data_IF_270653266147
#
_entry.id   IF_270653266147
#
_cell.length_a   1.000
_cell.length_b   1.000
_cell.length_c   1.000
_cell.angle_alpha   90.00
_cell.angle_beta   90.00
_cell.angle_gamma   90.00
#
_symmetry.space_group_name_H-M   'P 1'
#
loop_
_entity.id
_entity.type
_entity.pdbx_description
1 polymer ?
#
# COMPACT_ATOMS: atom_id res chain seq x y z
N UNK A 1 39.93 30.30 -19.98
CA UNK A 1 40.18 29.50 -18.92
C UNK A 1 39.43 28.11 -19.50
N UNK A 2 38.61 28.16 -20.63
CA UNK A 2 37.90 26.98 -20.99
C UNK A 2 38.67 25.86 -21.56
N UNK A 3 40.07 26.50 -22.69
CA UNK A 3 41.12 25.48 -22.97
C UNK A 3 41.51 24.24 -22.34
N UNK A 4 41.56 25.08 -21.17
CA UNK A 4 42.74 24.32 -20.26
C UNK A 4 41.89 22.75 -19.59
N UNK A 5 40.89 23.14 -19.43
CA UNK A 5 39.81 22.18 -18.98
C UNK A 5 39.74 20.52 -20.55
N UNK A 6 39.40 21.11 -21.15
CA UNK A 6 39.59 19.96 -22.47
C UNK A 6 40.98 19.65 -22.75
N UNK A 7 41.68 20.67 -22.59
CA UNK A 7 43.11 19.50 -22.67
C UNK A 7 43.71 18.58 -22.34
N UNK A 8 42.97 18.74 -20.20
CA UNK A 8 43.02 18.00 -19.67
C UNK A 8 42.15 16.88 -19.17
N UNK A 9 41.21 16.64 -20.43
CA UNK A 9 40.35 15.67 -20.75
C UNK A 9 40.84 14.79 -21.54
N UNK A 10 41.39 15.48 -22.76
CA UNK A 10 42.53 14.63 -24.19
C UNK A 10 43.67 13.88 -23.87
N UNK A 11 44.27 14.17 -22.34
CA UNK A 11 45.16 13.89 -21.53
C UNK A 11 45.23 12.45 -20.52
N UNK A 12 43.71 12.58 -20.41
CA UNK A 12 43.42 11.00 -19.17
C UNK A 12 42.71 10.29 -20.41
N UNK A 13 42.43 10.81 -21.37
CA UNK A 13 42.07 9.66 -22.49
C UNK A 13 43.35 8.84 -23.28
N UNK A 14 44.20 10.16 -23.26
CA UNK A 14 45.36 9.37 -24.11
C UNK A 14 46.05 8.35 -22.84
N UNK A 15 46.23 8.62 -21.80
CA UNK A 15 46.85 7.32 -20.84
C UNK A 15 46.42 6.15 -20.90
N UNK A 16 44.79 6.39 -20.82
CA UNK A 16 43.64 5.07 -20.84
C UNK A 16 44.23 4.13 -21.91
N UNK A 17 44.42 5.23 -23.03
CA UNK A 17 44.31 4.04 -24.25
C UNK A 17 46.33 3.49 -24.95
N UNK A 18 47.20 3.96 -23.42
CA UNK A 18 48.34 3.11 -23.64
C UNK A 18 48.52 2.59 -22.46
N UNK A 19 47.30 2.82 -21.54
CA UNK A 19 47.36 1.34 -20.51
C UNK A 19 46.75 0.20 -21.19
N UNK A 20 46.30 -0.12 -22.13
CA UNK A 20 45.34 -0.83 -22.60
C UNK A 20 46.34 -1.85 -23.16
N UNK A 21 48.05 -1.66 -23.50
CA UNK A 21 48.78 -2.28 -24.19
C UNK A 21 49.85 -2.86 -23.02
N UNK A 22 49.81 -3.00 -21.92
CA UNK A 22 50.38 -3.59 -21.20
C UNK A 22 49.25 -4.04 -19.38
N UNK A 23 49.63 -5.56 -19.62
CA UNK A 23 49.39 -6.29 -18.55
C UNK A 23 48.32 -7.74 -18.94
N UNK A 24 48.35 -8.64 -18.67
CA UNK A 24 48.45 -10.33 -18.80
C UNK A 24 47.16 -10.25 -18.29
N UNK A 25 46.57 -11.66 -19.55
CA UNK A 25 45.57 -12.68 -19.32
C UNK A 25 45.91 -13.44 -18.32
N UNK A 26 44.96 -13.28 -16.79
CA UNK A 26 44.31 -14.26 -16.24
C UNK A 26 43.51 -13.85 -15.16
N UNK A 27 42.34 -13.88 -15.47
CA UNK A 27 41.31 -13.69 -14.16
C UNK A 27 40.61 -15.09 -13.88
N UNK A 28 41.21 -15.62 -12.66
CA UNK A 28 40.16 -16.43 -11.62
C UNK A 28 39.03 -16.02 -11.76
N UNK A 29 38.46 -17.00 -11.20
CA UNK A 29 36.93 -17.40 -11.62
C UNK A 29 36.36 -16.52 -10.49
N UNK A 30 35.92 -15.25 -10.99
CA UNK A 30 35.26 -14.20 -9.96
C UNK A 30 33.90 -14.56 -9.70
N UNK A 31 33.81 -14.72 -8.40
CA UNK A 31 32.66 -15.00 -7.42
C UNK A 31 31.19 -13.84 -7.93
N UNK A 32 30.34 -14.54 -8.96
CA UNK A 32 29.04 -14.08 -9.27
C UNK A 32 28.68 -12.80 -8.85
N UNK A 33 28.43 -11.67 -9.14
CA UNK A 33 27.31 -10.86 -8.06
C UNK A 33 26.03 -11.54 -7.66
N UNK A 34 25.84 -11.68 -7.08
CA UNK A 34 24.38 -12.31 -6.17
C UNK A 34 23.27 -11.34 -6.39
N UNK A 35 22.57 -11.66 -7.21
CA UNK A 35 21.07 -10.92 -7.24
C UNK A 35 19.61 -11.76 -6.29
N UNK A 36 19.03 -10.81 -5.74
CA UNK A 36 18.04 -11.58 -4.89
C UNK A 36 16.72 -11.20 -5.79
N UNK A 37 15.81 -12.04 -5.71
CA UNK A 37 14.43 -11.61 -6.38
C UNK A 37 13.06 -11.86 -5.52
N UNK A 38 12.52 -10.60 -5.15
CA UNK A 38 11.22 -10.77 -4.58
C UNK A 38 9.86 -10.36 -5.75
N UNK A 39 9.16 -11.57 -6.09
CA UNK A 39 8.16 -11.40 -6.74
C UNK A 39 6.85 -12.15 -6.70
N UNK A 40 5.30 -11.19 -6.96
CA UNK A 40 4.48 -12.31 -6.89
C UNK A 40 3.93 -12.30 -8.44
N UNK A 41 2.68 -13.26 -8.63
CA UNK A 41 1.75 -13.43 -9.72
C UNK A 41 2.61 -13.93 -10.63
N UNK A 42 2.10 -12.85 -11.82
CA UNK A 42 3.57 -13.08 -12.90
C UNK A 42 4.57 -13.48 -12.88
N UNK A 43 5.65 -11.88 -11.92
CA UNK A 43 7.07 -12.10 -12.51
C UNK A 43 7.13 -13.66 -11.83
N UNK A 44 6.48 -14.49 -11.04
CA UNK A 44 7.13 -15.97 -10.37
C UNK A 44 7.24 -16.53 -12.03
N UNK A 45 6.43 -16.34 -12.97
CA UNK A 45 6.47 -17.51 -13.83
C UNK A 45 7.80 -16.80 -14.95
N UNK A 46 8.91 -16.17 -14.75
CA UNK A 46 9.99 -15.65 -15.61
C UNK A 46 11.12 -16.74 -14.74
N UNK A 47 11.96 -17.25 -15.03
CA UNK A 47 12.74 -18.10 -15.02
C UNK A 47 14.28 -17.14 -14.96
N UNK A 48 14.65 -16.16 -13.70
CA UNK A 48 15.68 -15.43 -13.68
C UNK A 48 16.84 -15.44 -13.85
N UNK A 49 17.10 -17.01 -13.90
CA UNK A 49 18.70 -17.30 -14.37
C UNK A 49 18.76 -17.58 -15.55
N UNK A 50 17.74 -17.60 -16.71
CA UNK A 50 18.12 -17.24 -17.28
C UNK A 50 18.27 -16.22 -18.15
N UNK A 51 17.76 -15.21 -18.09
CA UNK A 51 17.23 -13.37 -18.46
C UNK A 51 18.42 -13.03 -17.72
N UNK A 52 19.25 -13.47 -16.77
CA UNK A 52 20.55 -13.04 -15.75
C UNK A 52 21.72 -13.73 -15.63
N UNK A 53 22.29 -14.49 -16.59
CA UNK A 53 23.10 -15.66 -16.59
C UNK A 53 24.34 -15.13 -15.75
N UNK A 54 24.67 -14.07 -15.99
CA UNK A 54 26.03 -13.40 -15.16
C UNK A 54 25.69 -12.81 -13.62
N UNK A 55 24.73 -13.67 -13.45
CA UNK A 55 24.56 -13.17 -11.85
C UNK A 55 24.23 -14.29 -11.12
N UNK A 56 24.67 -14.62 -9.85
CA UNK A 56 23.97 -15.61 -9.07
C UNK A 56 22.64 -15.04 -8.62
N UNK A 57 21.45 -16.00 -8.93
CA UNK A 57 20.10 -15.79 -8.90
C UNK A 57 19.87 -16.21 -7.44
N UNK A 58 19.18 -15.63 -6.21
CA UNK A 58 18.50 -16.05 -5.32
C UNK A 58 17.20 -15.93 -5.54
N UNK A 59 16.32 -16.61 -6.20
CA UNK A 59 14.84 -16.22 -6.26
C UNK A 59 13.86 -16.94 -5.26
N UNK A 60 13.35 -15.94 -4.04
CA UNK A 60 12.53 -16.05 -2.84
C UNK A 60 11.12 -15.55 -3.55
N UNK A 61 10.86 -15.43 -4.18
CA UNK A 61 9.67 -15.43 -5.25
C UNK A 61 8.33 -16.11 -4.47
N UNK A 62 7.38 -15.88 -4.35
CA UNK A 62 6.16 -16.74 -4.31
C UNK A 62 4.85 -16.08 -4.58
N UNK A 63 4.21 -17.18 -5.71
CA UNK A 63 3.43 -16.58 -6.69
C UNK A 63 2.46 -16.08 -6.29
N UNK A 64 1.82 -16.86 -4.75
CA UNK A 64 0.93 -16.48 -3.88
C UNK A 64 0.50 -15.62 -3.07
N UNK A 65 1.97 -14.67 -2.77
CA UNK A 65 2.09 -14.16 -1.76
C UNK A 65 1.65 -12.45 -2.14
N UNK A 66 0.99 -11.62 -1.16
CA UNK A 66 1.15 -10.43 -1.81
C UNK A 66 2.00 -9.65 -0.92
N UNK A 67 2.45 -8.26 -1.47
CA UNK A 67 3.72 -7.74 -1.08
C UNK A 67 4.19 -7.72 0.30
N UNK A 68 2.98 -7.38 1.11
CA UNK A 68 2.71 -7.70 2.54
C UNK A 68 3.50 -8.93 2.86
N UNK A 69 3.27 -9.88 2.18
CA UNK A 69 3.37 -11.54 2.65
C UNK A 69 4.71 -11.74 2.31
N UNK A 70 5.30 -11.34 1.62
CA UNK A 70 6.91 -11.10 0.85
C UNK A 70 8.26 -11.28 1.95
N UNK A 71 7.55 -10.35 3.10
CA UNK A 71 8.29 -10.51 4.74
C UNK A 71 8.35 -11.85 5.22
N UNK A 72 7.24 -12.69 4.96
CA UNK A 72 7.12 -14.32 5.93
C UNK A 72 8.93 -15.15 5.82
N UNK A 73 9.27 -15.37 6.30
CA UNK A 73 10.61 -16.42 6.50
C UNK A 73 11.32 -15.41 5.73
N UNK A 74 11.65 -14.29 5.57
CA UNK A 74 12.61 -13.42 4.61
C UNK A 74 13.84 -13.32 5.34
N UNK A 75 14.50 -13.65 6.24
CA UNK A 75 15.68 -14.27 7.23
C UNK A 75 16.06 -15.17 5.73
N UNK A 76 15.17 -16.53 5.71
CA UNK A 76 15.64 -17.85 5.55
C UNK A 76 15.65 -17.55 4.14
N UNK A 77 14.23 -16.85 3.35
CA UNK A 77 15.03 -17.15 1.95
C UNK A 77 15.58 -16.00 0.98
N UNK A 78 16.00 -14.88 1.59
CA UNK A 78 16.37 -13.79 1.24
C UNK A 78 17.68 -13.14 2.04
N UNK A 79 17.68 -13.09 3.07
CA UNK A 79 18.75 -12.14 4.04
C UNK A 79 19.70 -12.78 4.32
N UNK A 80 19.85 -14.29 4.77
CA UNK A 80 21.05 -15.58 4.84
C UNK A 80 21.78 -15.58 3.97
N UNK A 81 21.03 -15.27 2.37
CA UNK A 81 21.96 -15.92 1.49
C UNK A 81 22.87 -14.26 1.01
N UNK A 82 22.70 -13.15 1.54
CA UNK A 82 23.76 -11.64 1.45
C UNK A 82 23.63 -11.77 0.21
N UNK A 83 22.58 -11.11 -0.99
CA UNK A 83 22.60 -10.59 -2.14
C UNK A 83 23.33 -9.41 -2.20
N UNK A 84 23.58 -9.20 -3.05
CA UNK A 84 23.89 -7.40 -3.04
C UNK A 84 22.67 -6.63 -3.52
N UNK A 85 22.15 -7.38 -4.27
CA UNK A 85 20.54 -6.33 -5.15
C UNK A 85 19.64 -7.08 -4.57
N UNK A 86 18.35 -6.57 -4.84
CA UNK A 86 17.26 -7.66 -4.58
C UNK A 86 16.34 -6.75 -5.32
N UNK A 87 15.90 -7.15 -6.71
CA UNK A 87 14.36 -7.21 -7.09
C UNK A 87 13.39 -7.43 -6.53
N UNK A 88 12.48 -6.15 -6.61
CA UNK A 88 11.68 -6.18 -5.88
C UNK A 88 10.33 -6.01 -7.28
N UNK A 89 8.98 -6.72 -7.46
CA UNK A 89 8.42 -6.85 -7.65
C UNK A 89 6.59 -7.37 -7.86
N UNK A 90 5.86 -6.65 -7.57
CA UNK A 90 4.27 -6.74 -7.23
C UNK A 90 3.46 -5.57 -7.61
N UNK A 91 2.01 -6.06 -6.87
CA UNK A 91 1.44 -5.01 -6.71
C UNK A 91 -0.19 -5.32 -7.22
N UNK A 92 0.15 -5.47 -8.30
CA UNK A 92 -1.41 -6.02 -9.26
C UNK A 92 -2.20 -6.85 -8.42
N UNK A 93 -1.83 -8.07 -7.80
CA UNK A 93 -2.95 -9.05 -7.00
C UNK A 93 -3.42 -7.99 -5.41
N UNK A 94 -2.49 -7.39 -5.53
CA UNK A 94 -3.12 -6.28 -4.29
C UNK A 94 -3.93 -5.26 -4.56
N UNK A 95 -3.98 -4.78 -5.85
CA UNK A 95 -5.05 -3.73 -6.31
C UNK A 95 -5.90 -4.48 -6.55
N UNK A 96 -5.39 -5.57 -6.85
CA UNK A 96 -7.00 -6.32 -7.56
C UNK A 96 -8.08 -7.32 -6.22
N UNK A 97 -7.22 -6.60 -5.58
CA UNK A 97 -8.15 -7.35 -3.77
C UNK A 97 -8.04 -5.85 -3.24
N UNK A 98 -8.46 -5.27 -3.66
CA UNK A 98 -8.59 -3.49 -2.95
C UNK A 98 -7.94 -2.48 -2.09
N UNK A 99 -6.42 -3.65 -1.76
CA UNK A 99 -5.80 -3.26 -0.97
C UNK A 99 -5.01 -1.33 -0.87
N UNK A 100 -5.57 -0.67 -0.23
CA UNK A 100 -5.33 0.47 -0.63
C UNK A 100 -3.91 0.86 -1.49
N UNK A 101 -3.57 1.72 -2.07
CA UNK A 101 -1.66 2.39 -2.28
C UNK A 101 -1.01 2.38 -1.49
N UNK A 102 -1.62 2.76 -0.03
CA UNK A 102 -0.67 3.46 0.88
C UNK A 102 -0.54 1.88 1.74
N UNK A 103 -1.41 1.06 2.08
CA UNK A 103 -0.78 -0.54 2.56
C UNK A 103 0.08 -0.84 1.40
N UNK A 104 -0.18 -0.99 -0.02
CA UNK A 104 1.23 -1.90 -0.46
C UNK A 104 2.23 -0.99 -0.60
N UNK A 105 2.35 0.23 -0.56
CA UNK A 105 3.78 1.30 -0.25
C UNK A 105 3.97 0.73 0.65
N UNK A 106 3.41 0.54 2.28
CA UNK A 106 3.81 0.58 2.96
C UNK A 106 4.66 -1.05 3.65
N UNK A 107 3.89 -2.25 3.03
CA UNK A 107 4.67 -3.23 2.79
C UNK A 107 6.33 -2.82 1.68
N UNK A 108 5.99 -2.49 0.66
CA UNK A 108 7.43 -1.75 -0.12
C UNK A 108 8.65 -1.16 0.88
N UNK A 109 7.83 -0.19 1.48
CA UNK A 109 8.79 0.32 2.20
C UNK A 109 9.41 -0.74 3.74
N UNK A 110 8.46 -1.17 4.28
CA UNK A 110 9.40 -2.29 4.68
C UNK A 110 10.60 -3.53 4.64
N UNK A 111 9.90 -4.02 2.99
CA UNK A 111 10.75 -4.90 2.20
C UNK A 111 11.90 -4.18 2.37
N UNK A 112 12.47 -3.02 1.97
CA UNK A 112 13.20 -1.81 1.57
C UNK A 112 14.22 -1.62 2.37
N UNK A 113 13.38 -1.35 3.76
CA UNK A 113 14.11 -1.49 5.22
C UNK A 113 14.55 -2.61 6.05
N UNK A 114 13.67 -3.37 5.60
CA UNK A 114 14.47 -4.84 5.84
C UNK A 114 16.17 -5.14 5.26
N UNK A 115 15.97 -4.88 3.80
CA UNK A 115 17.02 -5.12 3.07
C UNK A 115 18.36 -4.29 2.85
N UNK A 116 17.92 -3.09 3.32
CA UNK A 116 18.89 -1.91 3.68
C UNK A 116 19.86 -2.13 4.64
N UNK A 117 19.00 -2.32 5.93
CA UNK A 117 19.70 -3.16 7.42
C UNK A 117 19.99 -3.91 7.59
N UNK A 118 20.63 -5.12 5.97
CA UNK A 118 21.20 -6.11 5.76
C UNK A 118 22.18 -5.79 4.82
N UNK A 119 22.30 -4.60 4.48
CA UNK A 119 22.90 -4.26 3.33
C UNK A 119 22.70 -5.14 2.18
N UNK A 120 21.95 -4.96 1.92
CA UNK A 120 20.86 -5.47 0.51
C UNK A 120 20.74 -4.09 -0.73
N UNK A 121 20.74 -3.71 -1.61
CA UNK A 121 20.09 -2.55 -1.92
C UNK A 121 19.25 -2.89 -2.85
N UNK A 122 17.87 -2.62 -2.66
CA UNK A 122 16.73 -2.39 -3.33
C UNK A 122 16.14 -2.33 -4.55
N UNK A 123 15.91 -3.07 -5.51
CA UNK A 123 15.54 -2.26 -6.79
C UNK A 123 14.07 -2.36 -7.14
N UNK A 124 13.43 -1.29 -7.16
CA UNK A 124 11.74 -1.53 -7.73
C UNK A 124 11.43 -1.56 -8.67
N UNK A 125 10.67 -2.30 -8.98
CA UNK A 125 9.73 -2.39 -10.71
C UNK A 125 8.48 -1.83 -10.59
N UNK A 126 8.18 -0.91 -11.22
CA UNK A 126 7.11 -0.36 -11.72
C UNK A 126 5.70 -1.13 -11.71
N UNK A 127 4.90 -1.00 -11.10
CA UNK A 127 3.55 -2.37 -11.57
C UNK A 127 3.26 -2.14 -12.82
N UNK A 128 3.21 -2.99 -13.35
CA UNK A 128 2.49 -3.11 -14.89
C UNK A 128 1.16 -2.29 -15.13
N UNK A 129 0.34 -1.88 -16.18
CA UNK A 129 -0.41 -1.38 -16.24
C UNK A 129 -1.41 -2.47 -16.83
N UNK A 130 -2.97 -2.43 -16.61
CA UNK A 130 -3.89 -3.00 -16.93
C UNK A 130 -4.58 -2.93 -18.32
N UNK A 131 -5.30 -3.61 -19.21
CA UNK A 131 -6.15 -3.25 -20.30
C UNK A 131 -7.31 -3.42 -20.39
N UNK A 132 -8.41 -1.80 -20.06
CA UNK A 132 -9.52 -1.91 -20.47
C UNK A 132 -10.10 -1.60 -18.95
N UNK A 133 -9.04 -1.42 -17.93
CA UNK A 133 -9.61 -1.30 -16.37
C UNK A 133 -8.93 0.20 -15.74
N UNK A 134 -10.00 1.47 -16.19
CA UNK A 134 -9.21 2.40 -16.17
C UNK A 134 -9.07 2.86 -14.42
N UNK A 135 -10.23 2.06 -13.54
CA UNK A 135 -9.89 2.10 -11.97
C UNK A 135 -8.83 1.64 -11.63
N UNK A 136 -8.17 0.21 -12.12
CA UNK A 136 -7.76 -0.78 -11.52
C UNK A 136 -5.80 0.43 -12.05
N UNK A 137 -6.14 0.72 -13.01
CA UNK A 137 -4.92 1.85 -13.76
C UNK A 137 -4.56 2.70 -12.93
N UNK A 138 -5.43 3.44 -12.48
CA UNK A 138 -5.25 5.08 -11.66
C UNK A 138 -5.09 4.27 -10.29
N UNK A 139 -5.17 3.47 -9.99
CA UNK A 139 -4.44 2.94 -8.39
C UNK A 139 -3.27 2.19 -8.77
N UNK A 140 -3.01 1.80 -10.08
CA UNK A 140 -1.25 1.70 -10.62
C UNK A 140 -0.45 2.99 -10.55
N UNK A 141 -0.85 3.61 -11.27
CA UNK A 141 -0.48 4.65 -11.28
C UNK A 141 0.08 5.50 -10.13
N UNK A 142 -1.40 5.53 -9.10
CA UNK A 142 -1.11 6.25 -7.83
C UNK A 142 0.29 5.51 -7.54
N UNK A 143 0.00 4.22 -6.79
CA UNK A 143 1.30 3.25 -6.07
C UNK A 143 2.94 3.65 -6.82
N UNK A 144 2.52 3.53 -8.46
CA UNK A 144 4.31 3.43 -9.38
C UNK A 144 4.64 5.20 -8.68
N UNK A 145 3.93 6.18 -8.79
CA UNK A 145 3.94 7.81 -8.59
C UNK A 145 5.00 8.07 -7.14
N UNK A 146 4.05 7.27 -6.07
CA UNK A 146 4.34 7.08 -4.37
C UNK A 146 5.76 6.31 -4.23
N UNK A 147 5.56 5.28 -4.99
CA UNK A 147 7.22 3.99 -4.92
C UNK A 147 8.65 4.88 -5.82
N UNK A 148 8.45 5.54 -6.47
CA UNK A 148 8.98 6.38 -7.68
C UNK A 148 9.73 7.97 -6.39
N UNK A 149 8.69 8.29 -5.83
CA UNK A 149 8.84 9.05 -4.95
C UNK A 149 9.67 9.00 -3.66
N UNK A 150 9.29 7.99 -3.24
CA UNK A 150 10.10 7.00 -2.30
C UNK A 150 10.96 6.33 -2.35
N UNK A 151 11.24 6.13 -3.92
CA UNK A 151 12.61 5.31 -4.09
C UNK A 151 13.84 6.65 -4.33
N UNK A 152 13.36 8.04 -4.89
CA UNK A 152 14.29 9.01 -5.17
C UNK A 152 14.85 9.32 -3.35
N UNK A 153 13.59 9.48 -2.64
CA UNK A 153 14.30 9.98 -1.18
C UNK A 153 14.67 9.38 -0.67
N UNK A 154 15.17 7.77 -0.86
CA UNK A 154 16.14 7.01 0.40
C UNK A 154 17.35 6.51 -0.73
N UNK A 155 17.24 7.00 -2.17
CA UNK A 155 18.71 5.97 -2.85
C UNK A 155 17.96 4.96 -3.02
N UNK A 156 17.02 4.44 -3.44
CA UNK A 156 16.83 3.56 -4.09
C UNK A 156 16.68 3.50 -5.60
N UNK A 157 17.10 2.23 -6.14
CA UNK A 157 16.52 2.40 -7.72
C UNK A 157 15.64 2.27 -7.89
N UNK A 158 14.84 2.17 -8.77
CA UNK A 158 13.32 2.41 -9.35
C UNK A 158 13.17 2.27 -11.39
N UNK A 159 12.86 1.69 -11.21
CA UNK A 159 12.80 1.14 -13.08
C UNK A 159 11.04 0.93 -12.96
N UNK A 160 10.98 1.52 -14.43
CA UNK A 160 9.48 1.24 -15.72
C UNK A 160 10.09 0.08 -16.60
N UNK A 161 9.72 -1.00 -16.56
CA UNK A 161 9.92 -2.19 -17.44
C UNK A 161 9.13 -2.14 -18.79
N UNK A 162 8.15 -0.86 -18.55
CA UNK A 162 6.73 -1.37 -19.41
C UNK A 162 7.15 -0.62 -21.15
N UNK A 163 8.21 -0.33 -21.29
CA UNK A 163 9.05 -0.14 -22.82
C UNK A 163 8.53 -1.20 -23.72
N UNK A 164 7.65 -0.92 -24.78
CA UNK A 164 7.31 -2.13 -25.61
C UNK A 164 6.25 -3.47 -25.04
N UNK A 165 5.67 -3.20 -23.86
CA UNK A 165 4.68 -3.71 -23.05
C UNK A 165 3.07 -2.97 -23.50
N UNK A 166 3.39 -1.43 -22.91
CA UNK A 166 2.03 -1.01 -22.39
C UNK A 166 2.05 0.43 -23.92
N UNK A 167 0.82 1.11 -24.26
CA UNK A 167 0.63 1.86 -24.79
C UNK A 167 -0.64 2.91 -24.19
N UNK A 168 0.11 4.43 -24.16
CA UNK A 168 -1.49 5.26 -23.33
C UNK A 168 -2.07 5.07 -21.95
N UNK A 169 -0.96 3.99 -21.32
CA UNK A 169 -1.18 3.45 -19.92
C UNK A 169 -2.21 1.93 -19.78
N UNK A 170 -1.91 1.30 -20.86
CA UNK A 170 -2.57 -0.02 -21.45
C UNK A 170 -1.81 -1.14 -22.06
N UNK A 171 -2.06 -2.17 -21.30
CA UNK A 171 -1.32 -3.44 -22.08
C UNK A 171 -1.78 -3.41 -23.63
N UNK A 172 -0.36 -3.79 -24.49
CA UNK A 172 -0.68 -4.30 -25.90
C UNK A 172 -1.64 -5.28 -25.50
N UNK A 173 -2.48 -5.52 -26.61
CA UNK A 173 -3.34 -7.01 -26.74
C UNK A 173 -2.12 -8.03 -27.37
N UNK A 174 -0.72 -7.79 -28.40
CA UNK A 174 -0.07 -8.72 -28.57
C UNK A 174 0.89 -9.61 -27.28
N UNK A 175 0.63 -8.78 -26.10
CA UNK A 175 1.82 -8.81 -24.94
C UNK A 175 0.59 -9.50 -24.05
N UNK A 176 -0.76 -9.25 -23.82
CA UNK A 176 -1.36 -9.70 -22.98
C UNK A 176 -3.13 -10.63 -23.84
N UNK A 177 -2.77 -11.32 -23.71
CA UNK A 177 -4.35 -12.59 -23.87
C UNK A 177 -5.74 -11.54 -22.99
N UNK A 178 -5.78 -11.84 -21.87
CA UNK A 178 -6.68 -11.60 -21.27
C UNK A 178 -6.59 -10.14 -20.51
N UNK A 179 -5.94 -9.03 -20.91
CA UNK A 179 -5.63 -7.78 -20.17
C UNK A 179 -4.90 -7.11 -19.09
N UNK A 180 -4.70 -8.61 -18.64
CA UNK A 180 -4.61 -8.53 -17.40
C UNK A 180 -2.90 -9.26 -16.84
N UNK A 181 -2.79 -10.52 -17.23
CA UNK A 181 -1.17 -11.29 -17.05
C UNK A 181 -0.49 -11.09 -18.49
N UNK A 182 0.95 -10.78 -18.61
CA UNK A 182 1.53 -11.15 -19.99
C UNK A 182 1.47 -12.80 -20.50
N UNK A 183 1.43 -12.48 -21.43
CA UNK A 183 1.71 -13.51 -21.93
C UNK A 183 3.30 -14.23 -22.51
N UNK A 184 3.29 -14.92 -23.02
CA UNK A 184 4.96 -15.69 -23.06
C UNK A 184 5.83 -14.71 -24.30
N UNK A 185 5.43 -14.14 -24.77
CA UNK A 185 6.31 -12.80 -25.17
C UNK A 185 6.06 -11.59 -24.48
N UNK A 186 5.22 -11.22 -23.60
CA UNK A 186 5.28 -10.67 -22.61
C UNK A 186 6.22 -10.38 -21.64
N UNK A 187 6.26 -11.66 -20.94
CA UNK A 187 7.39 -11.96 -19.86
C UNK A 187 8.61 -12.05 -20.42
N UNK A 188 8.88 -12.70 -21.53
CA UNK A 188 9.99 -12.52 -22.17
C UNK A 188 10.71 -10.75 -22.31
N UNK A 189 10.12 -9.99 -22.95
CA UNK A 189 9.79 -8.68 -22.78
C UNK A 189 10.31 -8.09 -21.75
N UNK A 190 9.48 -8.15 -20.82
CA UNK A 190 9.64 -7.77 -19.76
C UNK A 190 10.67 -8.34 -19.03
N UNK A 191 11.19 -9.50 -18.79
CA UNK A 191 12.37 -9.69 -18.09
C UNK A 191 13.85 -9.48 -19.08
N UNK A 192 13.72 -8.53 -20.32
CA UNK A 192 14.78 -8.51 -21.08
C UNK A 192 14.76 -6.77 -20.88
N UNK A 193 13.58 -6.11 -20.66
CA UNK A 193 13.67 -4.85 -20.11
C UNK A 193 14.32 -4.18 -18.50
N UNK A 194 14.17 -5.53 -17.56
CA UNK A 194 14.82 -5.69 -16.65
C UNK A 194 16.63 -5.70 -16.63
N UNK A 195 16.33 -7.31 -17.12
CA UNK A 195 18.22 -7.59 -17.57
C UNK A 195 19.11 -5.95 -17.95
N UNK A 196 18.50 -5.75 -19.22
CA UNK A 196 18.88 -4.56 -19.96
C UNK A 196 19.13 -3.24 -18.10
N UNK A 197 18.32 -3.22 -18.21
CA UNK A 197 18.73 -2.03 -16.60
C UNK A 197 19.62 -2.40 -16.16
N UNK A 198 19.46 -3.81 -15.21
CA UNK A 198 20.57 -4.47 -14.29
C UNK A 198 22.47 -4.70 -14.66
N UNK A 199 21.95 -4.94 -15.73
CA UNK A 199 23.53 -4.76 -16.27
C UNK A 199 24.02 -3.01 -15.89
N UNK A 200 23.19 -1.87 -16.89
CA UNK A 200 23.20 -0.85 -16.52
C UNK A 200 23.80 -0.18 -15.08
N UNK A 201 22.82 -0.46 -14.30
CA UNK A 201 23.09 -0.32 -12.96
C UNK A 201 24.35 -1.05 -12.44
N UNK A 202 24.94 -2.21 -12.73
CA UNK A 202 25.71 -2.90 -12.24
C UNK A 202 27.57 -2.11 -12.80
N UNK A 203 27.26 -1.76 -14.05
CA UNK A 203 28.30 -1.17 -14.96
C UNK A 203 28.39 -0.24 -14.52
N UNK A 204 27.75 0.99 -14.01
CA UNK A 204 27.83 2.36 -12.94
C UNK A 204 28.70 1.83 -11.53
N UNK A 205 28.44 1.00 -10.88
CA UNK A 205 28.88 0.70 -9.93
C UNK A 205 30.35 0.11 -9.91
N UNK A 206 30.44 -0.93 -11.29
CA UNK A 206 31.80 -0.94 -11.41
C UNK A 206 33.30 -0.11 -11.61
N UNK A 207 32.48 1.20 -12.22
CA UNK A 207 33.05 2.50 -12.97
C UNK A 207 33.52 1.61 -14.65
N UNK A 208 32.95 0.79 -15.23
CA UNK A 208 33.14 -0.10 -16.27
C UNK A 208 32.12 0.85 -17.22
N UNK A 209 32.52 1.99 -18.27
CA UNK A 209 31.57 2.58 -18.85
C UNK A 209 30.38 3.15 -18.36
N UNK A 210 29.98 4.85 -18.39
CA UNK A 210 28.41 5.23 -19.20
C UNK A 210 27.85 4.70 -20.04
N UNK A 211 26.34 4.51 -19.97
CA UNK A 211 25.13 4.49 -21.05
C UNK A 211 24.61 5.64 -21.00
N UNK A 212 23.95 5.95 -22.64
CA UNK A 212 23.15 7.21 -22.37
C UNK A 212 21.83 7.30 -22.75
N UNK A 213 21.41 6.04 -21.51
CA UNK A 213 19.75 6.57 -21.22
C UNK A 213 19.48 6.99 -20.26
N UNK A 214 20.32 7.82 -19.44
CA UNK A 214 19.56 8.43 -18.07
C UNK A 214 19.46 10.12 -18.20
N UNK A 215 18.06 10.58 -19.22
CA UNK A 215 17.71 11.71 -19.50
C UNK A 215 16.65 11.88 -19.79
N UNK A 216 15.29 11.35 -19.07
CA UNK A 216 14.18 12.23 -19.03
C UNK A 216 13.46 12.00 -17.81
N UNK A 217 13.15 13.46 -17.33
CA UNK A 217 11.38 13.51 -16.31
C UNK A 217 12.74 14.18 -14.98
N UNK A 218 13.04 15.24 -15.54
CA UNK A 218 13.04 16.67 -14.73
C UNK A 218 12.00 17.37 -14.98
N UNK A 219 10.97 16.83 -14.44
CA UNK A 219 10.14 17.88 -13.89
C UNK A 219 9.24 17.88 -13.14
N UNK A 220 9.45 17.91 -11.67
CA UNK A 220 8.95 17.69 -10.47
C UNK A 220 8.26 18.68 -9.52
N UNK A 221 9.51 19.81 -9.93
CA UNK A 221 9.60 21.30 -8.90
C UNK A 221 8.45 22.34 -9.03
N UNK A 222 7.83 21.45 -10.32
CA UNK A 222 6.50 23.03 -10.49
C UNK A 222 5.11 22.66 -9.75
N UNK A 223 5.13 20.80 -9.52
CA UNK A 223 3.69 20.48 -9.06
C UNK A 223 4.28 20.64 -7.71
N UNK A 224 5.12 20.47 -6.57
CA UNK A 224 5.47 20.50 -5.39
C UNK A 224 5.00 21.69 -4.53
N UNK A 225 5.16 23.11 -5.99
CA UNK A 225 4.61 24.21 -5.21
C UNK A 225 3.57 25.00 -5.20
N UNK A 226 2.75 23.61 -5.89
CA UNK A 226 1.25 24.03 -5.98
C UNK A 226 0.52 23.63 -4.68
N UNK A 227 0.77 22.26 -4.13
CA UNK A 227 0.48 21.56 -2.77
C UNK A 227 1.08 21.69 -1.20
N UNK A 228 2.05 22.53 -1.32
CA UNK A 228 2.26 23.06 -0.11
C UNK A 228 1.73 23.71 0.75
N UNK A 229 0.27 24.32 0.86
CA UNK A 229 -0.23 25.24 1.25
C UNK A 229 -1.62 24.06 1.63
N UNK A 230 -1.26 23.75 3.17
CA UNK A 230 -2.69 23.25 4.22
C UNK A 230 -3.22 22.07 4.05
N UNK A 231 -2.26 21.31 4.93
CA UNK A 231 -2.60 20.45 6.07
C UNK A 231 -2.41 20.51 7.37
N UNK A 232 -4.69 20.83 7.66
CA UNK A 232 -4.43 21.12 9.13
C UNK A 232 -4.54 19.91 9.83
N UNK A 233 -3.98 19.96 11.63
CA UNK A 233 -3.71 18.67 12.14
C UNK A 233 -5.13 17.98 12.39
N UNK A 234 -4.76 16.54 12.17
CA UNK A 234 -6.07 15.73 12.54
C UNK A 234 -6.35 15.56 13.34
N UNK A 235 -7.67 16.09 14.23
CA UNK A 235 -7.70 15.75 15.52
C UNK A 235 -9.49 15.01 15.91
N UNK A 236 -10.27 14.69 14.44
CA UNK A 236 -11.10 13.19 14.73
C UNK A 236 -10.99 12.55 13.87
N UNK A 237 -10.61 10.93 13.65
CA UNK A 237 -11.05 9.93 13.18
C UNK A 237 -12.31 8.72 13.08
N UNK A 238 -12.54 8.96 11.94
CA UNK A 238 -13.81 7.94 11.94
C UNK A 238 -13.35 6.29 11.57
N UNK A 239 -13.31 5.66 12.26
CA UNK A 239 -12.63 4.26 12.01
C UNK A 239 -13.99 3.16 11.78
N UNK A 240 -13.87 2.65 10.52
CA UNK A 240 -15.03 1.27 10.65
C UNK A 240 -15.00 0.82 8.58
N UNK A 241 -15.82 0.43 8.74
CA UNK A 241 -16.01 0.01 6.90
C UNK A 241 -16.76 0.37 5.86
N UNK A 242 -17.50 0.24 5.02
CA UNK A 242 -18.08 0.71 4.37
C UNK A 242 -19.31 1.31 4.42
N UNK A 243 -20.32 0.99 5.72
CA UNK A 243 -20.78 2.67 6.19
C UNK A 243 -19.90 3.92 7.08
N UNK A 244 -18.74 3.35 7.11
CA UNK A 244 -17.53 4.53 7.98
C UNK A 244 -17.58 5.42 6.46
N UNK A 245 -16.94 4.47 5.27
CA UNK A 245 -16.25 5.09 4.10
C UNK A 245 -17.36 6.01 3.19
N UNK A 246 -18.94 5.29 3.34
CA UNK A 246 -19.46 5.90 2.54
C UNK A 246 -20.40 7.24 3.01
N UNK A 247 -19.99 7.48 4.47
CA UNK A 247 -19.96 9.16 4.88
C UNK A 247 -19.42 9.94 4.05
N UNK A 248 -18.35 9.50 3.17
CA UNK A 248 -17.72 10.45 2.20
C UNK A 248 -16.93 11.29 3.45
N UNK A 249 -17.19 12.79 2.46
CA UNK A 249 -16.13 13.80 3.06
C UNK A 249 -16.83 14.19 4.60
N UNK A 250 -16.84 13.27 5.60
CA UNK A 250 -16.70 13.72 6.88
C UNK A 250 -16.44 14.99 7.44
N UNK A 251 -15.58 16.19 7.03
CA UNK A 251 -14.93 17.07 7.19
C UNK A 251 -16.22 18.20 6.65
N UNK A 252 -16.74 18.07 5.76
CA UNK A 252 -18.00 18.52 5.10
C UNK A 252 -19.23 18.38 6.11
N UNK A 253 -19.63 16.99 6.35
CA UNK A 253 -20.89 16.64 7.16
C UNK A 253 -21.19 17.40 8.36
N UNK A 254 -19.23 17.70 8.88
CA UNK A 254 -19.32 18.00 10.55
C UNK A 254 -18.74 19.82 10.68
N UNK A 255 -19.22 20.45 9.52
CA UNK A 255 -17.99 21.93 9.63
C UNK A 255 -17.03 22.05 10.10
N UNK A 256 -15.81 21.00 9.63
CA UNK A 256 -14.54 20.80 10.02
C UNK A 256 -13.11 20.93 9.22
N UNK A 257 -12.39 21.16 9.16
CA UNK A 257 -11.05 20.47 8.48
C UNK A 257 -10.04 19.79 9.40
N UNK A 258 -10.56 19.18 10.23
CA UNK A 258 -9.51 18.28 10.68
C UNK A 258 -9.58 16.59 11.10
N UNK A 259 -10.87 16.08 10.57
CA UNK A 259 -12.16 15.22 10.43
C UNK A 259 -10.99 14.27 9.54
N UNK A 260 -10.36 12.73 9.55
CA UNK A 260 -10.26 11.67 8.76
C UNK A 260 -10.76 10.76 8.54
N UNK A 261 -11.27 10.48 7.25
CA UNK A 261 -12.17 9.31 6.81
C UNK A 261 -11.41 7.82 7.40
N UNK A 262 -11.10 6.88 8.48
CA UNK A 262 -10.37 5.88 8.19
C UNK A 262 -11.66 4.47 7.59
N UNK A 263 -12.68 5.01 6.88
CA UNK A 263 -13.62 3.57 6.51
C UNK A 263 -13.21 2.93 5.71
N UNK A 264 -12.79 1.97 5.82
CA UNK A 264 -12.66 0.99 4.25
C UNK A 264 -13.70 0.09 3.94
N UNK A 265 -14.30 -0.41 2.40
CA UNK A 265 -15.62 -1.09 2.31
C UNK A 265 -14.48 -2.40 2.33
N UNK A 266 -15.38 -3.81 3.13
CA UNK A 266 -15.19 -5.21 3.61
C UNK A 266 -14.93 -5.57 5.14
N UNK A 267 -13.81 -3.80 5.83
CA UNK A 267 -13.17 -4.04 6.42
C UNK A 267 -14.06 -5.01 7.76
N UNK A 268 -13.31 -6.29 8.34
CA UNK A 268 -13.47 -6.92 9.29
C UNK A 268 -12.56 -6.04 10.70
N UNK A 269 -13.24 -6.27 12.04
CA UNK A 269 -13.06 -6.03 13.09
C UNK A 269 -11.53 -6.21 13.55
N UNK A 270 -10.54 -7.67 12.87
CA UNK A 270 -9.25 -8.14 12.75
C UNK A 270 -8.62 -6.99 11.61
N UNK A 271 -8.98 -6.61 10.48
CA UNK A 271 -8.31 -5.99 9.62
C UNK A 271 -8.59 -4.65 10.19
N UNK A 272 -8.97 -4.18 11.02
CA UNK A 272 -8.99 -2.56 11.53
C UNK A 272 -7.54 -2.61 13.03
N UNK A 273 -7.55 -3.46 13.52
CA UNK A 273 -6.95 -3.86 14.38
C UNK A 273 -5.41 -4.00 13.69
N UNK A 274 -5.14 -4.37 12.37
CA UNK A 274 -4.04 -4.73 11.67
C UNK A 274 -3.74 -3.24 11.33
N UNK A 275 -4.94 -2.43 10.75
CA UNK A 275 -4.08 -1.09 9.70
C UNK A 275 -4.06 -0.12 10.91
N UNK A 276 -5.02 0.03 12.27
CA UNK A 276 -5.59 1.28 12.97
C UNK A 276 -4.09 2.20 13.63
N UNK A 277 -2.59 1.25 13.61
CA UNK A 277 -1.64 2.14 13.70
C UNK A 277 -1.31 2.92 12.38
N UNK A 278 -1.85 2.76 11.49
CA UNK A 278 -1.43 3.13 10.35
C UNK A 278 -2.28 4.59 10.05
N UNK A 279 -3.65 4.33 9.99
CA UNK A 279 -4.78 4.86 9.39
C UNK A 279 -5.48 5.97 10.95
N UNK A 280 -5.43 5.50 12.43
CA UNK A 280 -5.86 6.18 13.09
C UNK A 280 -4.74 6.39 14.05
N UNK A 281 -3.66 6.13 14.91
CA UNK A 281 -2.40 6.12 15.83
C UNK A 281 -1.51 7.09 15.60
N UNK A 282 -1.47 6.88 14.36
CA UNK A 282 -0.18 7.21 14.02
C UNK A 282 -0.12 8.96 13.46
N UNK A 283 -1.79 9.04 13.10
CA UNK A 283 -2.35 10.33 12.75
C UNK A 283 -2.47 11.51 14.09
N UNK A 284 -2.47 10.76 15.01
CA UNK A 284 -2.08 11.60 16.81
C UNK A 284 -3.50 12.52 16.67
N UNK A 285 -5.07 11.75 16.40
CA UNK A 285 -6.41 12.35 16.84
C UNK A 285 -6.16 11.92 18.37
N UNK A 286 -6.90 13.07 19.26
CA UNK A 286 -7.14 13.25 20.17
C UNK A 286 -8.87 12.48 20.21
N UNK A 287 -9.41 11.80 19.19
CA UNK A 287 -10.62 11.28 19.50
C UNK A 287 -11.00 10.24 18.15
N UNK A 288 -11.57 8.99 18.35
CA UNK A 288 -11.92 8.51 17.33
C UNK A 288 -13.12 7.65 17.53
N UNK A 289 -13.54 7.91 16.52
CA UNK A 289 -14.98 7.14 16.75
C UNK A 289 -15.10 5.96 15.65
N UNK A 290 -15.48 4.71 16.62
CA UNK A 290 -15.55 3.42 15.91
C UNK A 290 -16.53 2.54 16.11
N UNK A 291 -17.15 2.11 14.74
CA UNK A 291 -18.11 1.38 13.95
C UNK A 291 -17.64 0.05 13.48
N UNK A 292 -17.31 -0.87 14.11
CA UNK A 292 -17.11 -2.40 13.64
C UNK A 292 -17.99 -3.66 13.71
N UNK A 293 -18.28 -4.43 12.73
CA UNK A 293 -18.47 -6.04 13.11
C UNK A 293 -19.38 -6.46 12.30
N UNK A 294 -19.97 -5.37 11.40
CA UNK A 294 -20.63 -5.88 10.10
C UNK A 294 -20.10 -6.89 9.39
N UNK A 295 -19.31 -6.99 8.80
CA UNK A 295 -18.48 -7.38 7.75
C UNK A 295 -18.23 -8.83 8.62
N UNK A 296 -17.68 -8.96 9.87
CA UNK A 296 -17.13 -9.60 10.33
C UNK A 296 -18.39 -11.07 10.72
N UNK A 297 -19.62 -10.88 10.71
CA UNK A 297 -21.06 -11.46 10.77
C UNK A 297 -21.43 -11.53 9.64
N UNK A 298 -20.54 -11.13 8.56
CA UNK A 298 -21.11 -11.49 7.17
C UNK A 298 -20.52 -12.64 6.47
N UNK A 299 -18.66 -12.50 7.54
CA UNK A 299 -18.24 -13.50 6.94
C UNK A 299 -18.10 -15.04 7.74
N UNK A 300 -19.04 -15.00 8.48
CA UNK A 300 -19.31 -15.56 9.34
C UNK A 300 -18.79 -16.00 10.76
N UNK A 301 -17.47 -15.00 10.98
CA UNK A 301 -16.59 -14.66 12.45
C UNK A 301 -17.55 -14.90 13.61
N UNK A 302 -17.12 -15.38 14.23
CA UNK A 302 -17.46 -16.36 15.71
C UNK A 302 -17.85 -14.66 16.69
N UNK A 303 -19.39 -14.23 16.69
CA UNK A 303 -19.15 -13.23 17.59
C UNK A 303 -18.18 -13.04 19.07
N UNK A 304 -17.62 -14.20 19.51
CA UNK A 304 -16.71 -13.82 20.75
C UNK A 304 -14.97 -12.86 20.26
N UNK A 305 -15.17 -13.65 18.80
CA UNK A 305 -14.03 -13.03 18.12
C UNK A 305 -14.47 -11.33 17.86
N UNK A 306 -15.19 -11.28 17.28
CA UNK A 306 -15.78 -9.82 16.98
C UNK A 306 -15.31 -8.70 18.28
N UNK A 307 -15.85 -9.25 18.95
CA UNK A 307 -16.14 -8.69 21.01
C UNK A 307 -14.66 -8.55 21.46
N UNK A 308 -13.68 -9.50 20.97
CA UNK A 308 -12.46 -9.32 21.68
C UNK A 308 -11.72 -8.79 20.63
N UNK A 309 -11.70 -8.25 19.44
CA UNK A 309 -11.35 -7.42 18.47
C UNK A 309 -11.88 -5.81 18.54
N UNK A 310 -13.58 -5.92 18.93
CA UNK A 310 -13.28 -3.89 19.13
C UNK A 310 -12.74 -4.24 20.43
N UNK A 311 -12.78 -4.60 21.60
CA UNK A 311 -11.86 -4.66 22.98
C UNK A 311 -10.08 -4.05 22.78
N UNK A 312 -9.55 -4.84 22.14
CA UNK A 312 -8.15 -4.25 21.81
C UNK A 312 -7.90 -3.64 20.32
N UNK A 313 -9.33 -2.70 19.70
CA UNK A 313 -9.03 -1.58 19.30
C UNK A 313 -9.47 -0.44 20.40
N UNK A 314 -10.03 -0.18 21.30
CA UNK A 314 -10.33 0.42 22.11
C UNK A 314 -9.01 0.69 23.16
N UNK A 315 -8.71 -0.76 23.70
CA UNK A 315 -7.61 -0.67 24.02
C UNK A 315 -6.25 0.07 23.56
N UNK A 316 -6.09 -0.18 22.34
CA UNK A 316 -4.86 0.24 21.84
C UNK A 316 -4.93 1.81 21.33
N UNK A 317 -6.44 2.61 21.41
CA UNK A 317 -6.73 3.86 21.03
C UNK A 317 -6.28 4.47 22.35
N UNK A 318 -6.62 4.01 23.67
CA UNK A 318 -6.50 4.47 24.90
C UNK A 318 -4.93 4.58 25.57
N UNK A 319 -3.94 3.52 24.87
CA UNK A 319 -2.90 2.98 25.39
C UNK A 319 -2.07 4.20 24.65
N UNK A 320 -2.41 4.83 23.59
CA UNK A 320 -1.99 5.48 22.20
C UNK A 320 -2.50 7.04 22.31
N UNK A 321 -3.12 7.24 24.14
CA UNK A 321 -3.61 8.63 24.18
C UNK A 321 -4.62 9.08 23.68
N UNK A 322 -5.55 8.38 22.86
CA UNK A 322 -6.34 9.06 21.85
C UNK A 322 -7.98 8.50 22.78
N UNK A 323 -8.95 8.83 22.32
CA UNK A 323 -9.89 8.70 23.03
C UNK A 323 -11.24 8.24 21.78
N UNK A 324 -11.31 7.04 22.44
CA UNK A 324 -12.53 5.75 22.03
C UNK A 324 -13.66 6.31 22.09
N UNK A 325 -14.42 6.34 20.75
CA UNK A 325 -15.79 6.61 21.41
C UNK A 325 -16.71 5.45 20.34
N UNK A 326 -16.93 4.98 20.94
CA UNK A 326 -18.23 3.69 20.29
C UNK A 326 -19.21 3.41 19.49
N UNK A 327 -19.61 3.29 18.37
CA UNK A 327 -20.95 3.34 17.51
C UNK A 327 -20.93 1.79 17.61
N UNK A 328 -22.21 1.20 17.65
CA UNK A 328 -22.22 -0.51 17.78
C UNK A 328 -23.06 -0.54 16.66
N UNK A 329 -22.67 -1.74 16.41
CA UNK A 329 -22.96 -2.27 15.13
C UNK A 329 -24.45 -1.88 14.32
N UNK A 330 -24.62 -1.36 13.40
CA UNK A 330 -26.21 -1.53 12.96
C UNK A 330 -26.82 -2.32 12.45
N UNK A 331 -27.86 -2.87 12.84
CA UNK A 331 -29.00 -3.44 12.45
C UNK A 331 -29.03 -3.81 10.43
N UNK A 332 -29.67 -4.88 10.23
CA UNK A 332 -29.61 -4.91 8.73
C UNK A 332 -31.45 -5.24 8.41
N UNK A 333 -31.69 -4.62 7.27
CA UNK A 333 -32.83 -5.06 6.54
C UNK A 333 -33.46 -5.95 6.71
N UNK A 334 -34.52 -6.49 7.58
CA UNK A 334 -35.13 -7.96 7.31
C UNK A 334 -34.23 -8.94 7.81
N UNK A 335 -33.23 -8.76 8.55
CA UNK A 335 -32.36 -10.22 8.63
C UNK A 335 -32.49 -10.46 10.23
N UNK A 336 -33.23 -11.16 10.58
CA UNK A 336 -33.64 -11.73 11.79
C UNK A 336 -32.50 -12.28 12.71
N UNK A 337 -31.79 -13.34 11.63
CA UNK A 337 -30.87 -14.24 12.06
C UNK A 337 -29.16 -13.46 12.79
N UNK A 338 -29.20 -12.42 11.66
CA UNK A 338 -28.06 -11.35 11.91
C UNK A 338 -28.13 -10.59 13.01
N UNK A 339 -29.86 -9.56 13.09
CA UNK A 339 -30.03 -9.16 14.18
C UNK A 339 -29.50 -9.56 15.70
N UNK A 340 -29.69 -10.94 16.16
CA UNK A 340 -29.51 -12.19 17.23
C UNK A 340 -28.02 -11.74 17.63
N UNK A 341 -27.17 -12.02 16.42
CA UNK A 341 -25.80 -11.76 16.45
C UNK A 341 -25.03 -10.12 16.77
N UNK A 342 -25.73 -9.62 16.27
CA UNK A 342 -25.80 -8.18 16.85
C UNK A 342 -25.99 -7.20 17.89
N UNK A 343 -27.09 -7.95 18.45
CA UNK A 343 -27.56 -8.11 19.60
C UNK A 343 -26.48 -8.66 20.85
N UNK A 344 -25.73 -9.60 20.38
CA UNK A 344 -24.82 -9.97 21.29
C UNK A 344 -23.31 -9.08 20.91
N UNK A 345 -23.20 -9.25 20.87
CA UNK A 345 -21.84 -8.25 20.18
C UNK A 345 -21.99 -6.73 20.67
N UNK A 346 -23.37 -6.22 19.99
CA UNK A 346 -23.38 -4.53 20.68
C UNK A 346 -24.20 -4.83 22.60
N UNK A 347 -24.24 -5.63 22.63
CA UNK A 347 -24.99 -5.91 24.50
C UNK A 347 -23.58 -6.05 25.27
N UNK A 348 -22.45 -6.82 24.76
CA UNK A 348 -21.27 -6.85 25.19
C UNK A 348 -20.70 -5.64 24.96
N UNK A 349 -20.09 -5.07 24.03
CA UNK A 349 -19.38 -3.95 23.84
C UNK A 349 -20.07 -2.52 24.17
N UNK A 350 -21.23 -2.31 25.06
CA UNK A 350 -21.65 -1.02 25.33
C UNK A 350 -21.66 -1.75 26.79
N UNK A 351 -21.94 -2.75 27.31
CA UNK A 351 -21.93 -3.25 28.93
C UNK A 351 -20.34 -2.77 28.80
N UNK A 352 -19.27 -3.41 28.14
CA UNK A 352 -17.80 -2.68 28.51
C UNK A 352 -17.86 -1.85 28.69
N UNK A 353 -17.97 -0.72 27.59
CA UNK A 353 -17.77 0.89 27.53
C UNK A 353 -18.72 1.59 29.16
N UNK A 354 -19.78 0.73 29.02
CA UNK A 354 -20.02 1.51 30.51
C UNK A 354 -19.34 1.06 31.52
N UNK A 355 -19.00 -0.06 31.92
CA UNK A 355 -18.16 -0.29 33.06
C UNK A 355 -16.62 0.29 33.22
N UNK A 356 -15.96 0.82 32.25
CA UNK A 356 -14.45 1.51 31.38
C UNK A 356 -14.39 3.34 31.38
N UNK A 357 -16.17 3.41 31.66
CA UNK A 357 -16.61 4.79 31.23
C UNK A 357 -16.01 5.34 29.89
N UNK A 358 -15.86 4.61 29.10
CA UNK A 358 -16.24 5.31 26.97
C UNK A 358 -17.45 5.24 26.47
N UNK A 359 -17.15 6.48 26.03
CA UNK A 359 -18.39 6.96 25.43
C UNK A 359 -19.14 6.15 24.20
N UNK A 360 -20.47 6.19 24.53
CA UNK A 360 -21.36 5.56 23.20
C UNK A 360 -22.43 6.18 22.52
N UNK A 361 -21.97 6.10 21.32
CA UNK A 361 -23.35 6.73 20.16
C UNK A 361 -24.27 5.78 19.90
N UNK A 362 -25.36 5.40 20.37
CA UNK A 362 -26.13 4.08 19.29
C UNK A 362 -26.98 4.91 18.69
N UNK A 363 -26.82 4.37 17.33
CA UNK A 363 -27.79 5.00 16.33
C UNK A 363 -28.83 4.09 15.90
N UNK A 364 -28.95 3.19 16.22
CA UNK A 364 -29.94 2.11 16.14
C UNK A 364 -31.13 2.48 16.75
N UNK A 365 -30.97 2.65 17.99
CA UNK A 365 -32.79 3.19 18.18
C UNK A 365 -33.68 4.26 17.59
N UNK A 366 -32.74 5.24 16.49
CA UNK A 366 -33.29 5.79 15.99
C UNK A 366 -33.51 5.47 14.32
N UNK A 367 -32.29 4.46 13.88
CA UNK A 367 -32.34 3.67 12.51
C UNK A 367 -33.34 2.90 12.04
N UNK A 368 -33.48 1.92 13.48
CA UNK A 368 -33.93 0.94 13.38
C UNK A 368 -35.13 0.59 14.00
N UNK A 369 -36.26 -0.04 13.53
CA UNK A 369 -37.36 -0.41 14.42
C UNK A 369 -37.31 -2.35 14.35
N UNK A 370 -37.91 -2.79 15.43
CA UNK A 370 -37.71 -4.51 15.64
C UNK A 370 -36.61 -5.12 15.24
N UNK A 371 -35.71 -4.61 15.58
CA UNK A 371 -34.16 -5.03 15.62
C UNK A 371 -33.59 -5.07 13.98
N UNK A 372 -34.55 -4.21 13.17
CA UNK A 372 -34.34 -3.60 11.54
C UNK A 372 -34.14 -2.95 11.37
N UNK A 373 -33.24 -2.54 10.07
CA UNK A 373 -32.37 -1.35 9.76
C UNK A 373 -34.12 -0.87 8.36
N UNK A 374 -34.63 0.51 9.04
CA UNK A 374 -35.91 0.98 8.41
C UNK A 374 -35.41 1.06 6.89
N UNK A 375 -36.45 0.94 6.02
CA UNK A 375 -36.33 0.50 4.31
C UNK A 375 -35.51 1.86 3.56
N UNK A 376 -36.25 3.02 4.56
CA UNK A 376 -35.81 4.49 4.46
C UNK A 376 -34.73 4.96 4.73
N UNK A 377 -33.81 4.24 5.19
CA UNK A 377 -32.07 4.00 5.77
C UNK A 377 -31.45 3.58 5.06
N UNK A 378 -31.68 2.86 3.93
CA UNK A 378 -31.02 1.85 3.23
C UNK A 378 -30.86 1.58 1.88
N UNK A 379 -29.53 1.56 0.94
CA UNK A 379 -29.92 1.26 -0.52
C UNK A 379 -30.43 -0.33 -1.17
N UNK A 380 -30.10 -1.00 -0.13
CA UNK A 380 -29.36 -2.57 -0.19
C UNK A 380 -30.05 -3.18 0.79
N UNK A 381 -30.21 -3.00 2.02
CA UNK A 381 -30.37 -3.96 3.23
C UNK A 381 -29.20 -3.37 4.22
N UNK A 382 -28.12 -3.30 3.97
CA UNK A 382 -26.87 -2.76 4.79
C UNK A 382 -26.69 -1.44 4.70
N UNK A 383 -26.21 -0.72 3.35
CA UNK A 383 -25.60 0.65 3.23
C UNK A 383 -26.54 1.52 3.44
N UNK A 384 -26.19 3.17 3.95
CA UNK A 384 -27.03 3.85 4.37
C UNK A 384 -27.42 4.63 3.25
N UNK A 385 -28.48 4.86 3.21
CA UNK A 385 -29.05 6.58 2.70
C UNK A 385 -28.55 7.44 2.75
N UNK A 386 -28.38 8.63 2.49
CA UNK A 386 -28.08 9.96 2.69
C UNK A 386 -28.83 10.24 4.11
N UNK A 387 -30.52 10.34 4.16
CA UNK A 387 -30.97 10.54 5.19
C UNK A 387 -30.71 10.19 6.43
N UNK A 388 -30.34 8.68 6.62
CA UNK A 388 -29.50 7.92 7.28
C UNK A 388 -28.24 8.75 8.02
N UNK A 389 -27.22 8.95 7.12
CA UNK A 389 -25.75 9.86 7.15
C UNK A 389 -26.30 11.08 8.03
N UNK A 390 -27.32 11.97 7.29
CA UNK A 390 -27.53 12.73 8.42
C UNK A 390 -28.16 12.78 9.83
N UNK A 391 -28.74 12.02 10.22
CA UNK A 391 -28.93 11.69 11.62
C UNK A 391 -27.78 10.90 12.39
N UNK A 392 -26.94 10.30 11.14
CA UNK A 392 -25.74 9.79 12.44
C UNK A 392 -24.43 11.10 12.43
N UNK A 393 -24.86 11.77 11.39
CA UNK A 393 -24.15 13.46 11.48
C UNK A 393 -24.79 14.37 12.49
N UNK A 394 -26.01 14.94 12.81
CA UNK A 394 -26.14 15.28 14.01
C UNK A 394 -26.38 14.09 15.05
N UNK A 395 -25.86 13.86 15.31
CA UNK A 395 -25.52 13.00 16.91
C UNK A 395 -24.33 12.81 17.11
N UNK A 396 -23.34 12.73 16.08
CA UNK A 396 -21.85 13.23 16.32
C UNK A 396 -21.16 14.55 16.60
N UNK A 397 -22.38 15.49 16.12
CA UNK A 397 -22.06 17.19 15.99
C UNK A 397 -22.77 17.37 17.44
N UNK A 398 -24.24 16.73 18.18
CA UNK A 398 -24.55 17.11 19.66
C UNK A 398 -23.56 16.41 20.35
N UNK A 399 -22.98 15.09 20.10
CA UNK A 399 -21.53 14.74 20.81
C UNK A 399 -20.85 15.63 21.25
N UNK A 400 -20.19 15.87 20.26
CA UNK A 400 -18.81 16.94 20.06
C UNK A 400 -19.27 18.17 20.72
N UNK A 401 -20.38 18.77 20.76
CA UNK A 401 -21.15 20.02 21.13
C UNK A 401 -21.25 20.26 23.08
N UNK A 402 -21.63 18.79 22.94
CA UNK A 402 -21.75 18.31 24.64
C UNK A 402 -20.55 18.18 25.16
N UNK A 403 -19.27 17.97 24.65
CA UNK A 403 -18.29 17.31 25.03
C UNK A 403 -17.14 18.45 25.07
N UNK A 404 -17.76 19.70 24.16
CA UNK A 404 -16.34 21.05 24.14
C UNK A 404 -15.21 20.66 23.28
N UNK A 405 -15.76 19.99 22.73
CA UNK A 405 -14.75 19.45 21.44
C UNK A 405 -14.74 20.41 20.04
N UNK A 406 -14.13 21.55 20.17
CA UNK A 406 -14.08 22.31 18.85
C UNK A 406 -13.15 21.98 17.92
#
# INVERSE_FOLDING_TARGET
MENRRVMKYLYQVFIVALLQLALPQTIDAQDKIKIGVLTNGEGCNINWTTYLPKFDIVDASVKSFLVSQQGWELDRRLLREKPEFCILYGGLPDILLQLSVKDILGAYKYLCSEMIKNNIKPIIIATLPVRNHVAINSSIYQLNRELQSYAAQNEIYYYSADKGLAHEGELLPEISNDGFMLNNSGLSLFANNIASFIDDVIALKENRLIPLSTAHNLTSSAIDNIMKNSQSEIKIVMLGNSLTAGGGNWNARLNRNDTHNAGQGGYTTGQMLWHMDRTVINTHPKICFVMAGINDLFNNIAPDVIYQNQIQIINNLIKSGIKPVILPTLYTHNNPSLAQKIDYINNRIVSYCEKEDIDVINLNPILASEQSLKAEYTTDGTHLTEAAYLIWTKELLRYLAIKGIK
#
